data_IF_650406802827
#
_entry.id   IF_650406802827
#
_cell.length_a   1.000
_cell.length_b   1.000
_cell.length_c   1.000
_cell.angle_alpha   90.00
_cell.angle_beta   90.00
_cell.angle_gamma   90.00
#
_symmetry.space_group_name_H-M   'P 1'
#
loop_
_entity.id
_entity.type
_entity.pdbx_description
1 polymer ?
#
# COMPACT_ATOMS: atom_id res chain seq x y z
N UNK A 1 4.07 -5.79 17.69
CA UNK A 1 4.16 -6.35 17.32
C UNK A 1 3.77 -5.63 15.99
N UNK A 2 4.11 -6.00 14.48
CA UNK A 2 3.95 -5.59 13.25
C UNK A 2 2.65 -5.76 12.55
N UNK A 3 1.62 -5.35 12.33
CA UNK A 3 0.42 -6.06 11.71
C UNK A 3 0.56 -5.81 10.27
N UNK A 4 0.63 -6.94 9.53
CA UNK A 4 0.89 -6.91 7.93
C UNK A 4 -0.31 -7.42 7.31
N UNK A 5 -1.04 -7.07 6.55
CA UNK A 5 -1.98 -7.47 5.75
C UNK A 5 -1.33 -7.78 4.22
N UNK A 6 -1.94 -8.90 3.53
CA UNK A 6 -1.45 -9.44 2.24
C UNK A 6 -2.70 -9.40 1.16
N UNK A 7 -2.49 -8.38 0.60
CA UNK A 7 -2.94 -8.39 -0.29
C UNK A 7 -2.66 -9.50 -1.96
N UNK A 8 -3.07 -10.32 -2.24
CA UNK A 8 -2.36 -10.91 -2.98
C UNK A 8 -3.61 -11.98 -4.28
N UNK A 9 -4.82 -11.63 -4.17
CA UNK A 9 -5.48 -12.18 -5.16
C UNK A 9 -5.94 -10.13 -5.81
N UNK A 10 -6.65 -10.29 -6.76
CA UNK A 10 -6.69 -9.40 -8.03
C UNK A 10 -7.81 -8.21 -7.30
N UNK A 11 -8.48 -9.32 -6.35
CA UNK A 11 -9.53 -8.05 -5.58
C UNK A 11 -8.91 -7.29 -4.86
N UNK A 12 -8.29 -8.50 -3.74
CA UNK A 12 -7.39 -7.18 -2.59
C UNK A 12 -6.81 -6.23 -3.05
N UNK A 13 -6.13 -6.68 -4.54
CA UNK A 13 -5.25 -5.71 -4.88
C UNK A 13 -5.56 -4.50 -5.60
N UNK A 14 -6.98 -4.71 -6.04
CA UNK A 14 -7.81 -3.70 -6.43
C UNK A 14 -7.67 -2.61 -5.46
N UNK A 15 -8.74 -3.42 -4.35
CA UNK A 15 -9.10 -2.76 -3.36
C UNK A 15 -7.87 -1.93 -2.42
N UNK A 16 -6.95 -2.20 -2.29
CA UNK A 16 -5.94 -1.53 -1.17
C UNK A 16 -6.11 -0.81 -0.38
N UNK A 17 -6.34 0.45 0.35
CA UNK A 17 -6.72 0.54 1.25
C UNK A 17 -8.20 1.87 0.79
N UNK A 18 -8.72 1.46 -0.85
CA UNK A 18 -9.48 2.49 -1.18
C UNK A 18 -10.86 2.41 0.00
N UNK A 19 -11.27 3.18 0.48
CA UNK A 19 -12.37 3.36 1.74
C UNK A 19 -12.06 2.44 3.55
N UNK A 20 -10.82 2.36 3.22
CA UNK A 20 -9.95 2.46 4.19
C UNK A 20 -9.81 3.43 5.60
N UNK A 21 -9.52 3.05 6.86
CA UNK A 21 -9.57 3.82 7.84
C UNK A 21 -7.87 4.32 7.94
N UNK A 22 -7.03 5.32 8.41
CA UNK A 22 -6.11 5.82 8.66
C UNK A 22 -5.27 4.23 9.36
N UNK A 23 -4.28 3.56 8.61
CA UNK A 23 -3.71 2.95 9.04
C UNK A 23 -3.10 3.05 10.44
N UNK A 24 -2.98 1.91 11.58
CA UNK A 24 -2.47 2.34 12.89
C UNK A 24 -1.08 2.23 12.83
N UNK A 25 -1.02 2.28 13.89
CA UNK A 25 1.04 2.50 14.06
C UNK A 25 1.33 0.89 14.67
N UNK A 26 2.36 1.10 13.52
CA UNK A 26 2.71 -0.73 13.14
C UNK A 26 1.87 -1.73 12.07
N UNK A 27 0.31 -1.03 11.20
CA UNK A 27 -0.05 -1.61 10.77
C UNK A 27 0.44 -1.55 9.20
N UNK A 28 0.15 -2.41 8.03
CA UNK A 28 0.78 -2.32 6.83
C UNK A 28 -0.09 -2.91 6.20
N UNK A 29 -0.06 -2.40 4.56
CA UNK A 29 -0.48 -3.71 3.85
C UNK A 29 0.25 -3.81 2.01
N UNK A 30 0.94 -5.15 2.17
CA UNK A 30 1.63 -5.48 0.96
C UNK A 30 0.63 -6.22 0.00
N UNK A 31 0.95 -5.33 -0.77
CA UNK A 31 0.28 -5.29 -2.12
C UNK A 31 1.27 -6.19 -3.10
N UNK A 32 1.41 -7.55 -3.28
CA UNK A 32 1.74 -8.37 -4.00
C UNK A 32 0.75 -9.39 -5.56
N UNK A 33 1.36 -9.36 -6.59
CA UNK A 33 2.23 -8.27 -7.22
C UNK A 33 1.70 -7.65 -7.32
N UNK A 34 2.63 -6.22 -7.29
CA UNK A 34 2.21 -4.44 -7.67
C UNK A 34 3.25 -4.29 -8.76
N UNK A 35 3.13 -3.81 -9.82
CA UNK A 35 3.66 -2.94 -11.01
C UNK A 35 3.39 -1.57 -10.38
N UNK A 36 1.91 -1.00 -10.40
CA UNK A 36 1.60 0.36 -10.02
C UNK A 36 1.23 0.11 -9.01
N UNK A 37 0.72 1.35 -8.17
CA UNK A 37 -0.52 1.67 -7.18
C UNK A 37 -1.45 2.98 -7.72
N UNK A 38 -2.18 3.28 -7.54
CA UNK A 38 -3.48 4.27 -7.18
C UNK A 38 -3.69 4.79 -5.96
N UNK A 39 -4.37 5.97 -5.57
CA UNK A 39 -4.58 6.72 -4.52
C UNK A 39 -6.07 7.50 -4.82
N UNK A 40 -6.62 6.66 -5.70
CA UNK A 40 -7.75 6.97 -5.63
C UNK A 40 -8.60 6.30 -4.50
N UNK A 41 -9.90 6.88 -4.24
CA UNK A 41 -10.82 6.73 -3.18
C UNK A 41 -10.06 6.49 -1.52
N UNK A 42 -8.91 7.08 -1.63
CA UNK A 42 -8.42 7.19 -0.18
C UNK A 42 -8.75 8.83 0.54
N UNK A 43 -8.92 8.36 1.33
CA UNK A 43 -8.93 10.04 2.06
C UNK A 43 -7.75 10.49 3.00
N UNK A 44 -6.94 9.43 3.27
CA UNK A 44 -5.38 10.05 4.31
C UNK A 44 -3.85 9.81 3.64
N UNK A 45 -3.00 10.32 4.15
CA UNK A 45 -1.70 10.10 3.03
C UNK A 45 -0.28 9.01 3.01
N UNK A 46 -0.19 8.14 2.54
CA UNK A 46 0.88 7.45 2.68
C UNK A 46 1.77 7.24 2.27
N UNK A 47 2.71 6.57 3.25
CA UNK A 47 4.20 6.56 2.69
C UNK A 47 4.20 4.34 2.07
N UNK A 48 4.95 4.67 0.97
CA UNK A 48 4.97 3.82 -0.06
C UNK A 48 6.35 3.16 -0.01
N UNK A 49 6.31 1.91 0.24
CA UNK A 49 8.05 0.64 0.18
C UNK A 49 7.77 0.14 -0.77
N UNK A 50 8.24 0.31 -1.95
CA UNK A 50 8.55 -0.66 -2.93
C UNK A 50 9.82 -1.97 -2.97
N UNK A 51 9.31 -2.98 -3.12
CA UNK A 51 9.96 -4.20 -2.67
C UNK A 51 10.28 -4.77 -4.35
N UNK A 52 11.57 -5.64 -4.51
CA UNK A 52 11.94 -6.56 -5.41
C UNK A 52 11.05 -8.06 -5.33
N UNK A 53 11.32 -8.56 -5.79
CA UNK A 53 11.00 -10.42 -5.47
C UNK A 53 11.49 -10.93 -4.51
N UNK A 54 12.77 -10.39 -4.11
CA UNK A 54 13.65 -11.16 -3.55
C UNK A 54 12.82 -10.32 -1.50
N UNK A 55 12.34 -9.08 -1.73
CA UNK A 55 11.70 -8.44 -0.48
C UNK A 55 12.90 -7.64 -0.64
N UNK A 56 13.62 -7.27 -1.23
CA UNK A 56 14.77 -5.83 -0.90
C UNK A 56 14.25 -4.48 -1.39
N UNK A 57 14.37 -3.61 -0.45
CA UNK A 57 13.88 -2.24 -0.74
C UNK A 57 14.21 -1.47 -2.01
N UNK A 58 13.40 -1.54 -2.79
CA UNK A 58 14.12 -0.67 -4.09
C UNK A 58 13.65 1.01 -4.31
N UNK A 59 12.60 1.51 -3.59
CA UNK A 59 12.01 2.33 -3.75
C UNK A 59 11.51 2.91 -2.26
N UNK A 60 11.65 4.32 -1.87
CA UNK A 60 10.66 4.85 -0.95
C UNK A 60 10.18 5.93 -1.08
N UNK A 61 8.77 6.09 -0.97
CA UNK A 61 7.78 6.90 -1.55
C UNK A 61 7.02 7.89 0.04
N UNK A 62 7.27 9.10 0.23
CA UNK A 62 6.50 9.67 1.03
C UNK A 62 5.69 10.46 1.23
N UNK A 63 4.69 10.61 1.66
CA UNK A 63 3.43 11.52 2.01
C UNK A 63 2.86 11.23 0.46
N UNK A 64 2.26 10.13 0.23
CA UNK A 64 1.81 10.02 -1.34
C UNK A 64 0.29 10.41 -0.60
N UNK A 65 -0.42 11.56 -1.20
CA UNK A 65 -1.43 12.26 -0.78
C UNK A 65 -2.65 10.94 -1.91
N UNK A 66 -3.97 11.41 -1.34
CA UNK A 66 -4.84 11.01 -2.66
C UNK A 66 -4.89 11.34 -3.55
N UNK A 67 -5.68 10.62 -4.59
CA UNK A 67 -6.31 11.15 -6.11
C UNK A 67 -4.48 11.44 -6.79
N UNK A 68 -3.80 10.73 -6.17
CA UNK A 68 -2.33 11.23 -7.09
C UNK A 68 -2.15 9.64 -7.97
N UNK A 69 -1.73 9.03 -9.08
CA UNK A 69 -1.35 8.13 -9.65
C UNK A 69 0.13 8.40 -9.63
#
# INVERSE_FOLDING_TARGET
>A
MANLEVADTFWKRFRGLQFHRPLAPNEGLLLAPCRSIHTHWMWFPIDVVMLDREGHIIAFHREIVPWKT
#
